data_IF_062663705743
#
_entry.id   IF_062663705743
#
_cell.length_a   1.000
_cell.length_b   1.000
_cell.length_c   1.000
_cell.angle_alpha   90.00
_cell.angle_beta   90.00
_cell.angle_gamma   90.00
#
_symmetry.space_group_name_H-M   'P 1'
#
loop_
_entity.id
_entity.type
_entity.pdbx_description
1 polymer ?
#
# COMPACT_ATOMS: atom_id res chain seq x y z
N UNK A 1 12.18 -1.10 -2.34
CA UNK A 1 11.78 0.09 -1.84
C UNK A 1 11.14 -0.01 -0.20
N UNK A 2 11.60 0.99 0.47
CA UNK A 2 11.16 0.96 1.57
C UNK A 2 10.42 2.68 2.61
N UNK A 3 9.64 3.14 3.01
CA UNK A 3 9.46 3.93 3.21
C UNK A 3 8.77 4.37 4.99
N UNK A 4 9.26 5.11 5.24
CA UNK A 4 9.42 5.74 6.71
C UNK A 4 8.60 6.42 6.85
N UNK A 5 7.02 7.11 7.75
CA UNK A 5 6.19 7.87 7.76
C UNK A 5 6.14 8.25 9.53
N UNK A 6 6.47 9.07 9.88
CA UNK A 6 6.13 9.86 11.13
C UNK A 6 5.12 10.82 11.14
N UNK A 7 3.42 10.38 11.78
CA UNK A 7 2.79 11.32 11.84
C UNK A 7 2.20 11.45 13.10
N UNK A 8 1.02 12.58 12.82
CA UNK A 8 0.46 13.21 14.64
C UNK A 8 -1.10 13.22 14.50
N UNK A 9 -1.86 12.68 15.42
CA UNK A 9 -3.13 12.32 15.32
C UNK A 9 -3.64 14.09 15.83
N UNK A 10 -4.37 14.92 15.11
CA UNK A 10 -5.68 15.59 15.38
C UNK A 10 -6.76 15.05 15.67
N UNK A 11 -7.33 14.88 17.31
CA UNK A 11 -9.19 14.58 17.20
C UNK A 11 -9.45 16.23 16.53
N UNK A 12 -10.46 15.93 15.85
CA UNK A 12 -11.27 17.00 15.19
C UNK A 12 -12.54 16.95 15.91
N UNK A 13 -13.21 15.56 15.87
CA UNK A 13 -14.71 15.00 16.48
C UNK A 13 -14.44 14.00 17.35
N UNK A 14 -15.29 13.26 17.64
CA UNK A 14 -15.37 12.40 18.65
C UNK A 14 -14.51 10.69 18.07
N UNK A 15 -15.02 10.85 16.59
CA UNK A 15 -14.66 9.72 15.44
C UNK A 15 -14.30 10.63 14.45
N UNK A 16 -13.48 11.44 14.92
CA UNK A 16 -12.13 11.90 13.21
C UNK A 16 -11.78 12.36 13.76
N UNK A 17 -10.28 11.84 12.87
CA UNK A 17 -8.70 12.16 13.22
C UNK A 17 -7.94 12.73 12.24
N UNK A 18 -7.71 13.80 12.12
CA UNK A 18 -6.64 14.42 11.01
C UNK A 18 -5.25 14.04 11.29
N UNK A 19 -4.73 13.77 10.52
CA UNK A 19 -2.91 13.59 10.26
C UNK A 19 -2.08 13.36 9.68
N UNK A 20 -1.27 14.85 9.62
CA UNK A 20 -0.48 14.85 8.71
C UNK A 20 0.50 13.84 9.36
N UNK A 21 0.96 13.37 7.59
CA UNK A 21 2.39 12.51 8.12
C UNK A 21 3.36 12.99 7.00
N UNK A 22 4.91 12.99 7.56
CA UNK A 22 6.01 12.85 7.05
C UNK A 22 6.21 11.59 6.48
N UNK A 23 7.05 11.90 5.08
CA UNK A 23 7.22 10.66 4.27
C UNK A 23 8.68 10.20 4.22
N UNK A 24 9.54 9.58 4.29
CA UNK A 24 10.86 9.25 3.66
C UNK A 24 10.76 8.30 3.15
N UNK A 25 11.17 8.07 1.69
CA UNK A 25 11.35 6.91 0.77
C UNK A 25 12.90 6.67 0.34
N UNK A 26 12.88 5.61 0.59
CA UNK A 26 14.24 4.93 0.31
C UNK A 26 13.83 3.85 -0.80
N UNK A 27 14.48 4.05 -2.19
CA UNK A 27 14.56 3.15 -3.40
C UNK A 27 15.57 2.57 -4.00
N UNK A 28 15.78 1.27 -4.26
CA UNK A 28 17.28 1.12 -4.71
C UNK A 28 16.26 -0.11 -5.84
N UNK A 29 16.68 -0.15 -7.29
CA UNK A 29 15.91 -1.05 -8.45
C UNK A 29 17.16 -1.33 -9.25
N UNK A 30 17.18 -2.93 -9.00
CA UNK A 30 18.15 -3.57 -9.93
C UNK A 30 17.41 -3.82 -10.65
N UNK A 31 17.80 -3.64 -12.19
CA UNK A 31 16.58 -4.82 -13.53
C UNK A 31 17.43 -6.11 -13.54
N UNK A 32 16.36 -7.36 -13.56
CA UNK A 32 17.17 -8.50 -13.40
C UNK A 32 17.90 -8.76 -15.04
N UNK A 33 17.98 -7.73 -15.84
CA UNK A 33 18.88 -7.77 -16.91
C UNK A 33 20.29 -8.02 -16.84
N UNK A 34 20.47 -7.37 -15.03
CA UNK A 34 21.78 -7.19 -14.72
C UNK A 34 22.51 -8.55 -14.44
N UNK A 35 21.44 -9.23 -13.85
CA UNK A 35 21.78 -10.68 -13.39
C UNK A 35 22.04 -11.53 -14.52
N UNK A 36 20.87 -11.45 -15.77
CA UNK A 36 21.07 -11.84 -17.04
C UNK A 36 21.90 -11.76 -17.72
N UNK A 37 22.80 -10.71 -18.12
CA UNK A 37 24.11 -10.26 -18.14
C UNK A 37 25.39 -10.60 -17.56
N UNK A 38 25.20 -10.62 -16.48
CA UNK A 38 26.70 -11.62 -15.66
C UNK A 38 26.39 -12.90 -16.55
N UNK A 39 25.28 -13.84 -16.61
CA UNK A 39 25.22 -15.04 -16.87
C UNK A 39 25.64 -15.31 -18.18
N UNK A 40 25.31 -14.37 -19.05
CA UNK A 40 25.61 -14.23 -20.73
C UNK A 40 27.41 -13.94 -20.89
N UNK A 41 28.04 -13.18 -19.85
CA UNK A 41 28.94 -12.73 -20.07
C UNK A 41 29.94 -14.03 -19.52
N UNK A 42 29.56 -14.75 -18.31
CA UNK A 42 30.11 -16.13 -17.76
C UNK A 42 30.37 -17.34 -19.00
N UNK A 43 29.11 -16.96 -19.91
CA UNK A 43 28.71 -17.84 -21.23
C UNK A 43 29.61 -18.03 -22.18
N UNK A 44 29.77 -16.38 -22.69
CA UNK A 44 29.83 -15.84 -23.58
C UNK A 44 31.39 -15.07 -23.62
N UNK A 45 31.88 -14.57 -22.68
CA UNK A 45 33.13 -13.61 -22.48
C UNK A 45 32.78 -12.69 -23.52
N UNK A 46 31.85 -12.19 -23.91
CA UNK A 46 31.18 -10.88 -24.26
C UNK A 46 31.07 -9.90 -23.28
N UNK A 47 31.56 -8.80 -23.28
CA UNK A 47 31.51 -7.60 -21.90
C UNK A 47 29.60 -6.60 -22.87
N UNK A 48 29.11 -7.37 -22.16
CA UNK A 48 27.17 -6.40 -22.40
C UNK A 48 27.23 -5.34 -21.53
N UNK A 49 28.21 -4.08 -22.02
CA UNK A 49 28.46 -3.34 -20.77
C UNK A 49 27.14 -1.99 -20.69
N UNK A 50 26.05 -2.07 -21.66
CA UNK A 50 25.00 -1.88 -21.63
C UNK A 50 23.83 -2.40 -20.69
N UNK A 51 24.24 -3.73 -20.74
CA UNK A 51 23.27 -4.69 -19.42
C UNK A 51 24.05 -4.13 -17.87
N UNK A 52 25.07 -3.87 -17.73
CA UNK A 52 25.49 -3.78 -16.46
C UNK A 52 25.13 -2.56 -15.48
N UNK A 53 24.31 -1.33 -16.35
CA UNK A 53 24.24 0.14 -15.73
C UNK A 53 22.62 0.02 -15.47
N UNK A 54 21.73 -1.15 -15.41
CA UNK A 54 20.59 -0.99 -14.88
C UNK A 54 20.12 -1.17 -13.02
N UNK A 55 21.07 -0.29 -12.59
CA UNK A 55 20.84 -0.07 -10.70
C UNK A 55 20.54 1.61 -10.97
N UNK A 56 19.40 1.77 -10.35
CA UNK A 56 18.94 2.83 -9.93
C UNK A 56 18.89 2.93 -8.11
N UNK A 57 18.92 4.06 -7.51
CA UNK A 57 18.83 4.46 -6.29
C UNK A 57 18.32 5.72 -6.26
N UNK A 58 17.28 6.31 -5.38
CA UNK A 58 15.94 6.71 -5.62
C UNK A 58 16.11 7.19 -3.84
N UNK A 59 15.90 8.33 -3.62
CA UNK A 59 15.07 9.28 -2.21
C UNK A 59 13.94 10.24 -2.51
N UNK A 60 13.51 9.37 -1.53
CA UNK A 60 11.89 10.03 -1.74
C UNK A 60 11.35 11.00 -0.65
N UNK A 61 10.68 12.38 -0.58
CA UNK A 61 10.64 12.97 0.59
C UNK A 61 9.22 13.24 0.24
N UNK A 62 8.37 13.79 1.15
CA UNK A 62 6.95 14.24 0.99
C UNK A 62 5.92 14.06 2.33
N UNK A 63 4.72 14.27 2.16
CA UNK A 63 3.60 14.41 3.02
C UNK A 63 2.35 13.78 2.44
N UNK A 64 1.84 12.91 3.31
CA UNK A 64 0.31 12.86 3.61
C UNK A 64 -0.53 13.79 4.08
N UNK A 65 -1.85 13.76 4.23
CA UNK A 65 -2.43 14.11 5.14
C UNK A 65 -3.62 13.57 5.05
N UNK A 66 -4.17 12.82 6.13
CA UNK A 66 -4.90 11.68 6.16
C UNK A 66 -6.00 11.98 7.09
N UNK A 67 -7.21 11.68 6.81
CA UNK A 67 -8.58 12.11 7.57
C UNK A 67 -9.37 10.93 7.59
N UNK A 68 -9.04 10.43 9.27
CA UNK A 68 -9.68 8.91 9.54
C UNK A 68 -10.73 8.92 10.81
N UNK A 69 -11.93 8.30 10.17
CA UNK A 69 -12.96 8.43 10.50
C UNK A 69 -13.34 6.61 11.39
N UNK A 70 -13.72 6.44 12.67
CA UNK A 70 -13.87 5.06 12.75
C UNK A 70 -15.06 5.37 14.06
N UNK A 71 -15.93 4.57 13.80
CA UNK A 71 -17.10 4.50 14.25
C UNK A 71 -17.44 2.99 14.87
N UNK A 72 -17.14 2.77 15.90
CA UNK A 72 -17.59 1.20 16.97
C UNK A 72 -18.56 1.58 17.47
N UNK A 73 -19.49 0.43 17.06
CA UNK A 73 -20.74 -0.03 17.87
C UNK A 73 -20.96 -1.61 18.04
N UNK A 74 -21.83 -2.27 18.91
CA UNK A 74 -21.92 -3.55 18.80
C UNK A 74 -22.75 -3.96 17.91
N UNK A 75 -23.32 -3.52 17.01
CA UNK A 75 -24.14 -3.74 15.82
C UNK A 75 -23.16 -3.80 14.80
N UNK A 76 -22.29 -2.92 14.30
CA UNK A 76 -21.31 -2.46 13.36
C UNK A 76 -20.33 -1.81 13.70
N UNK A 77 -19.30 -1.83 12.86
CA UNK A 77 -18.03 -1.06 13.14
C UNK A 77 -17.50 -0.69 11.54
N UNK A 78 -17.35 0.48 11.63
CA UNK A 78 -17.29 1.58 10.08
C UNK A 78 -15.81 2.40 10.51
N UNK A 79 -15.24 2.07 9.69
CA UNK A 79 -13.60 2.34 9.22
C UNK A 79 -13.51 3.48 7.98
N UNK A 80 -13.51 4.24 7.95
CA UNK A 80 -12.79 5.23 6.48
C UNK A 80 -11.79 6.19 6.64
N UNK A 81 -10.88 5.63 6.32
CA UNK A 81 -9.56 6.87 5.38
C UNK A 81 -9.74 7.45 4.05
N UNK A 82 -9.55 8.76 3.96
CA UNK A 82 -8.99 9.65 3.28
C UNK A 82 -7.38 10.24 2.94
N UNK A 83 -6.78 9.95 2.19
CA UNK A 83 -5.45 9.99 2.23
C UNK A 83 -4.81 11.08 1.06
N UNK A 84 -4.84 11.99 1.72
CA UNK A 84 -3.80 12.67 -0.01
C UNK A 84 -2.54 12.52 0.68
N UNK A 85 -1.79 12.32 -0.35
CA UNK A 85 -0.26 11.97 -0.74
C UNK A 85 0.80 12.78 -1.56
N UNK A 86 1.65 13.20 -1.19
CA UNK A 86 2.49 14.35 -2.18
C UNK A 86 3.67 13.83 -1.98
N UNK A 87 4.35 12.97 -3.06
CA UNK A 87 6.27 12.46 -2.90
C UNK A 87 7.11 13.20 -3.71
N UNK A 88 8.24 13.23 -3.67
CA UNK A 88 9.22 13.97 -4.20
C UNK A 88 10.22 12.97 -4.13
N UNK A 89 10.67 12.65 -5.64
CA UNK A 89 11.95 11.18 -5.53
C UNK A 89 12.61 11.48 -6.64
N UNK A 90 14.21 11.40 -6.38
CA UNK A 90 15.31 11.91 -6.90
C UNK A 90 16.48 11.20 -6.85
N UNK A 91 16.75 10.63 -7.58
CA UNK A 91 17.84 9.65 -8.21
C UNK A 91 19.38 10.28 -6.93
N UNK A 92 19.98 9.34 -6.58
CA UNK A 92 20.85 9.94 -5.87
C UNK A 92 22.37 8.62 -5.74
N UNK A 93 23.44 8.78 -5.83
CA UNK A 93 24.59 7.73 -5.73
C UNK A 93 25.07 7.08 -7.24
N UNK A 94 25.41 5.78 -7.20
CA UNK A 94 26.03 4.97 -8.65
C UNK A 94 24.68 5.13 -9.32
N UNK A 95 23.62 6.00 -9.42
CA UNK A 95 22.77 6.01 -10.80
C UNK A 95 23.42 6.07 -11.90
N UNK A 96 22.76 5.25 -12.86
CA UNK A 96 24.25 5.35 -14.28
C UNK A 96 23.07 6.33 -14.68
N UNK A 97 23.62 7.36 -15.75
CA UNK A 97 23.39 8.49 -16.25
C UNK A 97 21.88 8.41 -17.25
N UNK A 98 22.00 7.04 -17.79
CA UNK A 98 20.50 6.73 -18.39
C UNK A 98 19.58 6.55 -17.92
N UNK A 99 19.32 6.25 -16.79
CA UNK A 99 18.21 6.45 -15.63
C UNK A 99 17.81 7.37 -15.03
N UNK A 100 18.38 8.93 -15.26
CA UNK A 100 18.75 9.84 -14.03
C UNK A 100 17.44 10.46 -14.63
N UNK A 101 16.60 10.85 -13.11
CA UNK A 101 15.60 11.62 -13.31
C UNK A 101 14.63 11.83 -12.12
N UNK A 102 13.74 12.34 -11.93
CA UNK A 102 13.02 12.72 -10.75
C UNK A 102 11.67 12.01 -11.14
N UNK A 103 10.55 12.08 -9.75
CA UNK A 103 9.56 11.37 -10.22
C UNK A 103 8.56 12.32 -9.20
N UNK A 104 7.49 12.49 -9.40
CA UNK A 104 6.55 13.38 -8.43
C UNK A 104 4.73 12.35 -8.67
N UNK A 105 5.23 11.69 -7.54
CA UNK A 105 3.97 10.80 -7.23
C UNK A 105 2.90 11.85 -6.27
N UNK A 106 1.63 11.84 -6.68
CA UNK A 106 0.56 12.55 -6.12
C UNK A 106 -0.78 11.45 -6.50
N UNK A 107 -1.29 11.39 -5.05
CA UNK A 107 -2.67 10.58 -5.12
C UNK A 107 -3.45 10.57 -4.05
N UNK A 108 -4.75 10.50 -4.48
CA UNK A 108 -6.31 10.51 -3.49
C UNK A 108 -6.20 9.00 -3.20
N UNK A 109 -6.44 8.83 -2.17
CA UNK A 109 -6.76 7.89 -1.48
C UNK A 109 -7.97 7.41 -0.66
N UNK A 110 -9.28 6.54 -1.17
CA UNK A 110 -10.50 6.54 -0.35
C UNK A 110 -9.84 4.67 0.07
N UNK A 111 -9.98 4.48 2.01
CA UNK A 111 -10.42 3.23 1.53
C UNK A 111 -10.97 3.18 2.85
N UNK A 112 -11.98 2.23 2.84
CA UNK A 112 -13.17 2.10 3.68
C UNK A 112 -13.28 0.36 4.42
N UNK A 113 -13.99 0.54 5.57
CA UNK A 113 -14.28 -1.53 6.12
C UNK A 113 -15.76 -0.87 6.48
N UNK A 114 -16.34 -1.91 6.71
CA UNK A 114 -17.82 -2.45 7.49
C UNK A 114 -17.28 -3.85 7.99
N UNK A 115 -17.67 -3.84 8.83
CA UNK A 115 -17.61 -4.96 10.01
C UNK A 115 -19.03 -5.21 10.73
N UNK A 116 -20.10 -6.00 10.44
CA UNK A 116 -20.95 -6.49 11.52
C UNK A 116 -20.68 -8.24 11.94
N UNK A 117 -21.66 -8.69 13.02
CA UNK A 117 -21.65 -9.83 13.59
C UNK A 117 -22.88 -10.50 12.47
N UNK A 118 -22.21 -11.82 12.23
CA UNK A 118 -22.89 -12.60 11.34
C UNK A 118 -24.08 -13.74 12.26
N UNK A 119 -23.81 -13.54 13.58
CA UNK A 119 -25.00 -14.48 14.64
C UNK A 119 -23.88 -15.40 14.85
N UNK A 120 -22.78 -15.78 13.98
CA UNK A 120 -21.95 -17.57 14.09
C UNK A 120 -21.06 -17.22 15.10
N UNK A 121 -21.02 -18.49 15.12
CA UNK A 121 -19.87 -18.53 16.34
C UNK A 121 -18.75 -19.78 15.62
N UNK A 122 -17.14 -19.65 15.47
CA UNK A 122 -15.96 -20.54 15.28
C UNK A 122 -15.28 -20.45 16.65
N UNK A 123 -14.84 -21.53 17.16
CA UNK A 123 -14.03 -22.08 18.02
C UNK A 123 -14.25 -21.13 19.37
N UNK A 124 -15.75 -21.30 19.80
CA UNK A 124 -16.33 -20.33 20.62
C UNK A 124 -16.58 -18.85 20.52
N UNK A 125 -15.97 -18.38 19.10
CA UNK A 125 -16.03 -16.68 19.07
C UNK A 125 -16.68 -16.30 18.05
N UNK A 126 -16.94 -14.93 18.32
CA UNK A 126 -17.76 -14.25 17.30
C UNK A 126 -17.33 -14.10 16.11
N UNK A 127 -17.62 -14.79 15.02
CA UNK A 127 -17.57 -14.61 13.20
C UNK A 127 -18.43 -13.35 13.20
N UNK A 128 -17.43 -12.18 12.51
CA UNK A 128 -18.33 -11.28 11.59
C UNK A 128 -18.04 -11.07 10.05
N UNK A 129 -18.49 -10.31 9.34
CA UNK A 129 -18.50 -10.36 8.33
C UNK A 129 -17.97 -8.92 7.90
N UNK A 130 -16.72 -8.80 6.58
CA UNK A 130 -15.70 -7.59 6.35
C UNK A 130 -16.58 -7.20 5.38
N UNK A 131 -16.52 -6.08 4.84
CA UNK A 131 -17.12 -5.66 3.75
C UNK A 131 -15.72 -4.44 3.50
N UNK A 132 -14.85 -4.53 2.43
CA UNK A 132 -14.11 -3.50 2.30
C UNK A 132 -13.93 -2.71 0.54
N UNK A 133 -13.74 -1.35 0.82
CA UNK A 133 -13.72 -0.83 -0.52
C UNK A 133 -12.52 0.22 -0.63
N UNK A 134 -11.90 0.58 -1.43
CA UNK A 134 -10.50 0.81 -1.86
C UNK A 134 -10.31 1.74 -2.91
N UNK A 135 -10.45 3.05 -3.24
CA UNK A 135 -10.47 3.55 -4.35
C UNK A 135 -8.72 4.77 -4.61
N UNK A 136 -8.02 4.63 -5.30
CA UNK A 136 -6.74 5.77 -5.36
C UNK A 136 -6.93 5.76 -6.55
N UNK A 137 -6.71 7.66 -7.16
CA UNK A 137 -6.11 7.94 -7.73
C UNK A 137 -5.04 8.29 -7.88
N UNK A 138 -4.58 8.14 -9.53
CA UNK A 138 -3.20 9.33 -9.56
C UNK A 138 -3.16 9.86 -10.34
N UNK A 139 -2.53 11.13 -9.79
CA UNK A 139 -2.48 12.81 -10.35
C UNK A 139 -1.18 13.22 -10.58
N UNK A 140 -0.87 14.55 -10.73
CA UNK A 140 0.22 15.03 -10.78
C UNK A 140 1.30 14.87 -12.56
N UNK A 141 2.00 15.38 -12.28
CA UNK A 141 2.63 15.43 -13.75
C UNK A 141 3.40 14.03 -14.06
N UNK A 142 3.47 12.58 -13.17
CA UNK A 142 4.20 11.24 -13.80
C UNK A 142 2.73 10.65 -13.14
N UNK A 143 1.63 11.63 -13.08
CA UNK A 143 -0.08 10.07 -12.98
C UNK A 143 0.18 9.22 -13.69
N UNK A 144 0.31 9.82 -15.36
CA UNK A 144 0.21 8.77 -16.07
C UNK A 144 1.27 7.57 -16.68
N UNK A 145 2.32 7.45 -16.04
CA UNK A 145 3.36 6.76 -15.78
C UNK A 145 3.51 5.18 -15.67
N UNK A 146 2.02 5.39 -14.54
CA UNK A 146 1.78 3.59 -14.14
C UNK A 146 0.73 2.75 -15.68
N UNK A 147 0.35 3.73 -16.65
CA UNK A 147 -0.30 3.06 -17.48
C UNK A 147 -2.26 2.96 -16.92
N UNK A 148 -2.20 3.24 -16.09
CA UNK A 148 -3.61 3.87 -15.38
C UNK A 148 -3.43 4.64 -13.87
N UNK A 149 -4.95 5.62 -14.15
CA UNK A 149 -4.74 6.82 -12.82
C UNK A 149 -5.80 6.22 -11.96
N UNK A 150 -6.63 5.45 -12.30
CA UNK A 150 -7.76 4.64 -11.25
C UNK A 150 -7.38 3.29 -10.92
N UNK A 151 -7.63 2.98 -9.93
CA UNK A 151 -7.59 2.11 -9.20
C UNK A 151 -8.87 1.50 -7.86
N UNK A 152 -9.25 0.48 -8.49
CA UNK A 152 -10.52 0.46 -7.40
C UNK A 152 -10.53 -1.25 -6.88
N UNK A 153 -10.50 -0.99 -5.58
CA UNK A 153 -10.80 -2.62 -5.37
C UNK A 153 -12.12 -2.93 -4.24
N UNK A 154 -12.54 -3.74 -4.14
CA UNK A 154 -13.66 -4.69 -3.66
C UNK A 154 -13.66 -5.66 -2.92
N UNK A 155 -13.82 -6.21 -1.64
CA UNK A 155 -13.40 -7.14 -0.76
C UNK A 155 -14.31 -7.59 -0.17
N UNK A 156 -14.56 -9.02 0.36
CA UNK A 156 -15.58 -9.34 1.40
C UNK A 156 -14.57 -10.51 2.00
N UNK A 157 -14.80 -10.82 3.27
CA UNK A 157 -13.86 -11.38 4.51
C UNK A 157 -14.80 -11.94 4.96
N UNK A 158 -14.60 -12.74 6.16
CA UNK A 158 -14.79 -12.90 7.33
C UNK A 158 -13.77 -12.46 8.94
N UNK A 159 -14.53 -12.08 9.79
CA UNK A 159 -13.59 -11.89 10.82
C UNK A 159 -13.49 -13.05 11.94
N UNK A 160 -12.48 -13.30 12.67
CA UNK A 160 -13.04 -14.15 13.74
C UNK A 160 -12.09 -13.31 15.19
N UNK A 161 -12.61 -12.81 15.93
CA UNK A 161 -12.35 -12.18 17.44
C UNK A 161 -11.69 -13.33 17.80
N UNK A 162 -10.47 -13.14 18.79
CA UNK A 162 -9.77 -14.15 19.41
C UNK A 162 -9.25 -13.35 20.61
N UNK A 163 -9.95 -12.73 21.15
CA UNK A 163 -9.99 -11.85 22.68
C UNK A 163 -9.45 -12.78 23.63
N UNK A 164 -8.94 -13.77 23.66
CA UNK A 164 -8.71 -14.61 24.63
C UNK A 164 -6.98 -15.30 24.63
N UNK A 165 -6.91 -15.06 22.89
CA UNK A 165 -5.48 -14.79 23.14
C UNK A 165 -4.58 -13.41 23.28
N UNK A 166 -5.25 -12.95 24.43
CA UNK A 166 -5.05 -11.44 24.18
C UNK A 166 -3.31 -11.13 24.27
N UNK A 167 -2.00 -12.13 23.96
CA UNK A 167 -1.02 -11.91 24.22
C UNK A 167 -0.30 -12.14 22.96
N UNK A 168 -0.60 -12.67 21.78
CA UNK A 168 -0.58 -12.39 20.45
C UNK A 168 -1.43 -11.63 19.38
N UNK A 169 -2.92 -12.07 19.30
CA UNK A 169 -3.68 -11.59 18.11
C UNK A 169 -4.54 -11.16 18.72
N UNK A 170 -5.53 -10.33 18.51
CA UNK A 170 -7.30 -10.01 18.81
C UNK A 170 -7.75 -10.51 17.75
N UNK A 171 -7.23 -10.37 16.52
CA UNK A 171 -8.64 -10.90 16.14
C UNK A 171 -7.64 -11.35 14.52
N UNK A 172 -8.64 -12.84 13.81
CA UNK A 172 -7.91 -13.29 12.49
C UNK A 172 -9.01 -12.54 11.81
N UNK A 173 -8.11 -12.31 10.60
CA UNK A 173 -9.43 -11.74 9.01
C UNK A 173 -9.26 -12.26 7.81
N UNK A 174 -9.67 -13.02 7.33
CA UNK A 174 -9.10 -13.56 5.75
C UNK A 174 -10.36 -12.90 4.92
N UNK A 175 -9.62 -12.27 3.89
CA UNK A 175 -10.69 -11.56 2.71
C UNK A 175 -10.39 -11.68 1.16
N UNK A 176 -11.49 -11.93 0.41
CA UNK A 176 -11.08 -11.82 -0.98
C UNK A 176 -10.90 -10.52 -1.43
N UNK A 177 -10.31 -9.98 -2.43
CA UNK A 177 -10.26 -8.77 -2.99
C UNK A 177 -10.31 -9.08 -4.73
N UNK A 178 -11.17 -8.37 -5.22
CA UNK A 178 -10.86 -8.01 -6.76
C UNK A 178 -10.66 -6.38 -7.08
N UNK A 179 -9.70 -6.08 -7.31
CA UNK A 179 -8.71 -4.73 -7.90
C UNK A 179 -9.28 -4.97 -9.16
N UNK A 180 -9.42 -3.65 -9.88
CA UNK A 180 -10.08 -3.02 -10.98
C UNK A 180 -9.26 -1.54 -11.69
N UNK A 181 -9.32 -1.62 -12.67
CA UNK A 181 -9.25 0.38 -12.80
C UNK A 181 -8.79 0.04 -14.56
N UNK A 182 -8.08 1.32 -15.17
CA UNK A 182 -8.26 1.34 -16.45
C UNK A 182 -6.95 0.28 -16.90
N UNK A 183 -7.42 -0.39 -17.82
CA UNK A 183 -6.14 -1.10 -18.30
C UNK A 183 -5.60 -2.42 -17.27
N UNK A 184 -6.46 -2.63 -15.81
CA UNK A 184 -5.88 -3.77 -14.93
C UNK A 184 -7.22 -3.86 -14.19
N UNK A 185 -6.66 -5.70 -13.86
CA UNK A 185 -7.53 -6.01 -12.68
C UNK A 185 -6.96 -7.25 -12.39
N UNK A 186 -7.70 -7.81 -11.48
CA UNK A 186 -6.86 -8.69 -10.86
C UNK A 186 -7.43 -9.39 -9.26
N UNK A 187 -7.60 -10.46 -8.58
CA UNK A 187 -7.85 -11.05 -7.72
C UNK A 187 -6.55 -11.33 -6.43
N UNK A 188 -7.03 -10.80 -5.36
CA UNK A 188 -5.71 -11.49 -4.78
C UNK A 188 -7.26 -11.86 -3.07
N UNK A 189 -6.23 -12.59 -2.33
CA UNK A 189 -6.47 -12.67 -1.18
C UNK A 189 -5.80 -12.05 -0.07
N UNK A 190 -6.26 -11.62 0.95
CA UNK A 190 -5.46 -10.99 1.91
C UNK A 190 -5.76 -11.89 3.50
N UNK A 191 -5.07 -11.76 4.25
CA UNK A 191 -4.45 -12.54 5.58
C UNK A 191 -4.54 -11.37 6.66
N UNK A 192 -5.10 -10.89 7.80
CA UNK A 192 -4.94 -9.82 8.73
C UNK A 192 -5.35 -10.31 10.12
N UNK A 193 -4.00 -9.62 10.23
CA UNK A 193 -3.61 -9.94 11.91
C UNK A 193 -4.12 -8.61 12.57
N UNK A 194 -4.62 -8.43 13.78
CA UNK A 194 -4.67 -7.50 14.78
C UNK A 194 -4.44 -8.05 16.28
N UNK A 195 -3.34 -6.58 16.96
CA UNK A 195 -2.60 -7.15 17.88
C UNK A 195 -3.42 -6.09 19.58
#
# INVERSE_FOLDING_TARGET
>A
MSTVGVGWDFRIAPELVLRPIANLTLGYVTSDLKVAGRLIESETGHDVEFLRHGSMSAVGYGGSLMLDYEHYREAHEIDVEVRLTDIRMQNFGGTSEAVQGSAWAQSLGVWSRWRAPTGLRSLDRPVRYVLEYAFTHYFGPDGDMLGFNNLNSIGAGLELDTSVLDRIATRWRLIGRYRFGNNVSGWGVGLGISF
#
